data_IF_238732770541
#
_entry.id   IF_238732770541
#
_cell.length_a   1.000
_cell.length_b   1.000
_cell.length_c   1.000
_cell.angle_alpha   90.00
_cell.angle_beta   90.00
_cell.angle_gamma   90.00
#
_symmetry.space_group_name_H-M   'P 1'
#
loop_
_entity.id
_entity.type
_entity.pdbx_description
1 polymer ?
#
# COMPACT_ATOMS: atom_id res chain seq x y z
N UNK A 1 -30.83 -25.92 -9.25
CA UNK A 1 -29.50 -25.80 -9.49
C UNK A 1 -28.62 -24.51 -9.37
N UNK A 2 -27.82 -24.41 -8.21
CA UNK A 2 -27.44 -23.50 -8.18
C UNK A 2 -25.70 -23.00 -8.15
N UNK A 3 -25.69 -22.30 -9.81
CA UNK A 3 -24.55 -22.10 -10.52
C UNK A 3 -23.37 -21.66 -9.43
N UNK A 4 -22.68 -21.86 -8.92
CA UNK A 4 -21.38 -20.71 -7.96
C UNK A 4 -20.57 -20.18 -9.13
N UNK A 5 -20.64 -18.83 -8.62
CA UNK A 5 -19.53 -18.19 -9.64
C UNK A 5 -18.28 -18.75 -9.46
N UNK A 6 -17.51 -18.72 -10.44
CA UNK A 6 -16.13 -19.61 -10.63
C UNK A 6 -15.81 -18.21 -9.66
N UNK A 7 -14.59 -18.51 -8.79
CA UNK A 7 -13.71 -16.94 -8.36
C UNK A 7 -12.79 -16.86 -8.86
N UNK A 8 -12.34 -16.54 -10.15
CA UNK A 8 -11.85 -15.88 -10.49
C UNK A 8 -11.74 -14.51 -9.96
N UNK A 9 -11.34 -13.80 -8.55
CA UNK A 9 -12.12 -12.75 -7.99
C UNK A 9 -10.63 -11.70 -8.12
N UNK A 10 -10.24 -11.41 -9.61
CA UNK A 10 -9.37 -10.59 -9.91
C UNK A 10 -9.97 -9.09 -9.53
N UNK A 11 -10.23 -8.76 -7.90
CA UNK A 11 -10.38 -7.82 -7.48
C UNK A 11 -9.38 -6.50 -7.70
N UNK A 12 -9.58 -5.74 -8.29
CA UNK A 12 -8.61 -4.39 -8.69
C UNK A 12 -8.26 -3.97 -7.40
N UNK A 13 -7.07 -4.03 -6.74
CA UNK A 13 -6.60 -3.55 -5.21
C UNK A 13 -6.96 -2.21 -5.30
N UNK A 14 -6.95 -1.42 -6.13
CA UNK A 14 -7.66 0.01 -5.72
C UNK A 14 -8.79 -0.07 -5.37
N UNK A 15 -9.41 -0.40 -6.25
CA UNK A 15 -10.70 -0.33 -5.40
C UNK A 15 -11.09 -1.29 -4.05
N UNK A 16 -10.77 -2.20 -3.90
CA UNK A 16 -10.29 -2.77 -2.47
C UNK A 16 -9.83 -1.89 -1.53
N UNK A 17 -8.87 -0.64 -1.69
CA UNK A 17 -8.19 0.21 -1.12
C UNK A 17 -9.38 1.06 -1.00
N UNK A 18 -9.72 1.37 -2.23
CA UNK A 18 -11.41 2.46 -1.90
C UNK A 18 -12.20 1.81 -0.65
N UNK A 19 -12.48 1.15 -1.04
CA UNK A 19 -13.73 0.06 0.20
C UNK A 19 -13.10 0.29 1.57
N UNK A 20 -11.90 -0.42 1.85
CA UNK A 20 -11.29 -0.49 3.30
C UNK A 20 -11.38 1.31 3.75
N UNK A 21 -11.12 2.54 3.05
CA UNK A 21 -11.13 3.74 3.63
C UNK A 21 -12.39 4.14 3.83
N UNK A 22 -13.22 3.76 2.91
CA UNK A 22 -14.52 4.11 3.11
C UNK A 22 -15.29 3.56 4.25
N UNK A 23 -14.86 2.07 4.50
CA UNK A 23 -15.13 1.32 5.63
C UNK A 23 -14.63 2.61 7.22
N UNK A 24 -13.61 2.40 6.71
CA UNK A 24 -12.64 2.93 8.07
C UNK A 24 -13.54 4.51 8.33
N UNK A 25 -13.64 5.43 7.52
CA UNK A 25 -14.39 6.80 7.50
C UNK A 25 -15.86 6.49 8.05
N UNK A 26 -16.20 5.81 7.40
CA UNK A 26 -17.89 5.27 8.33
C UNK A 26 -17.71 5.07 9.57
N UNK A 27 -16.80 4.07 10.47
CA UNK A 27 -16.56 3.81 11.32
C UNK A 27 -16.11 4.67 12.31
N UNK A 28 -15.20 5.12 11.78
CA UNK A 28 -14.28 5.86 12.68
C UNK A 28 -14.36 7.37 12.55
N UNK A 29 -14.94 7.82 11.69
CA UNK A 29 -15.05 9.32 11.37
C UNK A 29 -13.23 9.77 10.96
N UNK A 30 -12.36 8.98 11.13
CA UNK A 30 -10.88 9.10 10.17
C UNK A 30 -10.91 9.03 8.62
N UNK A 31 -10.16 10.00 8.33
CA UNK A 31 -9.46 9.80 7.13
C UNK A 31 -8.30 9.29 7.06
N UNK A 32 -8.03 8.12 6.41
CA UNK A 32 -6.95 6.90 6.14
C UNK A 32 -6.34 6.45 4.46
N UNK A 33 -5.04 6.98 4.39
CA UNK A 33 -4.17 6.15 3.39
C UNK A 33 -3.89 4.94 2.93
N UNK A 34 -4.27 4.09 2.13
CA UNK A 34 -4.07 2.61 1.65
C UNK A 34 -2.85 2.27 0.89
N UNK A 35 -2.15 2.30 1.18
CA UNK A 35 -1.11 1.77 0.14
C UNK A 35 -0.92 -0.22 0.44
N UNK A 36 -1.02 -0.49 -1.32
CA UNK A 36 -0.53 -1.78 -1.46
C UNK A 36 0.60 -2.09 -2.42
N UNK A 37 1.07 -3.40 -1.78
CA UNK A 37 2.49 -3.81 -2.41
C UNK A 37 2.70 -5.05 -2.35
N UNK A 38 3.85 -5.88 -2.74
CA UNK A 38 4.04 -6.80 -2.95
C UNK A 38 5.29 -7.14 -1.56
N UNK A 39 5.88 -6.32 -0.98
CA UNK A 39 6.54 -6.54 0.32
C UNK A 39 6.10 -5.53 1.40
N UNK A 40 6.83 -5.52 2.45
CA UNK A 40 6.09 -4.57 3.85
C UNK A 40 7.26 -3.00 3.40
N UNK A 41 8.37 -2.92 3.07
CA UNK A 41 8.53 -1.81 2.95
C UNK A 41 7.87 -0.74 1.75
N UNK A 42 7.59 -1.41 0.76
CA UNK A 42 6.94 -1.08 -0.81
C UNK A 42 5.55 -0.78 -0.13
N UNK A 43 5.09 -1.34 0.65
CA UNK A 43 3.44 -0.69 1.07
C UNK A 43 3.58 0.06 2.19
N UNK A 44 4.56 0.20 2.87
CA UNK A 44 4.54 1.41 3.28
C UNK A 44 5.14 2.71 3.04
N UNK A 45 6.01 2.70 1.52
CA UNK A 45 6.02 3.56 0.69
C UNK A 45 5.30 3.96 -0.21
N UNK A 46 4.43 3.06 -0.52
CA UNK A 46 3.25 3.17 -0.81
C UNK A 46 1.87 3.96 -0.34
N UNK A 47 1.74 3.62 1.03
CA UNK A 47 0.95 4.20 1.89
C UNK A 47 1.70 5.75 2.42
N UNK A 48 2.92 6.14 2.32
CA UNK A 48 3.47 7.39 2.64
C UNK A 48 2.86 8.32 1.08
N UNK A 49 2.90 7.96 -0.07
CA UNK A 49 2.61 8.09 -0.85
C UNK A 49 1.33 8.77 -1.20
N UNK A 50 0.69 7.90 -0.54
CA UNK A 50 -1.26 8.27 -0.50
C UNK A 50 -1.70 8.99 0.35
N UNK A 51 -0.50 9.58 1.77
CA UNK A 51 -0.98 10.45 2.06
C UNK A 51 -0.27 11.85 1.83
N UNK A 52 1.09 11.46 1.16
CA UNK A 52 1.46 12.81 0.02
C UNK A 52 0.41 13.48 -0.87
N UNK A 53 0.20 12.69 -1.50
CA UNK A 53 -0.18 12.84 -2.73
C UNK A 53 -1.66 12.83 -2.90
N UNK A 54 -2.52 12.37 -1.74
CA UNK A 54 -4.05 12.14 -1.31
C UNK A 54 -4.91 12.89 -2.87
N UNK A 55 -4.85 13.76 -3.01
CA UNK A 55 -5.16 14.99 -4.32
C UNK A 55 -4.78 14.24 -5.26
N UNK A 56 -3.94 13.69 -5.89
CA UNK A 56 -3.68 13.09 -6.67
C UNK A 56 -3.64 11.33 -7.26
N UNK A 57 -3.78 10.56 -5.69
CA UNK A 57 -3.97 9.10 -6.07
C UNK A 57 -5.56 8.71 -5.16
N UNK A 58 -6.25 9.89 -4.68
CA UNK A 58 -7.29 9.52 -3.78
C UNK A 58 -7.64 9.31 -2.55
N UNK A 59 -5.91 9.03 -1.82
CA UNK A 59 -5.69 8.08 -0.86
C UNK A 59 -5.24 6.93 -1.12
N UNK A 60 -5.24 5.55 -2.15
CA UNK A 60 -5.03 4.95 -2.26
C UNK A 60 -4.18 4.63 -3.53
N UNK A 61 -3.06 3.78 -3.07
CA UNK A 61 -1.94 3.50 -4.11
C UNK A 61 -0.93 2.32 -3.99
N UNK A 62 -1.61 1.72 -5.40
CA UNK A 62 -0.93 0.15 -5.68
C UNK A 62 0.44 -0.08 -6.38
N UNK A 63 1.22 -0.30 -5.62
CA UNK A 63 3.01 -0.66 -6.48
C UNK A 63 2.76 -1.68 -6.72
N UNK A 64 1.96 -3.01 -6.58
CA UNK A 64 1.76 -4.52 -7.61
C UNK A 64 2.54 -4.50 -8.88
N UNK A 65 2.44 -3.11 -9.70
CA UNK A 65 3.27 -3.01 -10.74
C UNK A 65 4.53 -2.60 -10.82
N UNK A 66 5.63 -3.13 -11.09
CA UNK A 66 6.80 -2.55 -10.85
C UNK A 66 7.60 -1.22 -11.92
N UNK A 67 6.66 -1.00 -12.88
CA UNK A 67 6.75 -0.06 -13.79
C UNK A 67 6.24 1.39 -12.42
N UNK A 68 5.09 0.78 -12.34
CA UNK A 68 4.60 2.02 -10.92
C UNK A 68 5.17 2.13 -9.82
N UNK A 69 6.61 1.09 -9.59
CA UNK A 69 7.87 1.02 -8.62
C UNK A 69 8.35 1.97 -8.14
N UNK A 70 9.20 2.08 -10.33
CA UNK A 70 10.08 2.95 -10.53
C UNK A 70 9.69 3.74 -10.50
N UNK A 71 9.28 4.74 -11.28
CA UNK A 71 7.88 5.86 -11.16
C UNK A 71 8.05 6.41 -9.55
N UNK A 72 7.57 5.66 -8.71
CA UNK A 72 7.72 6.17 -7.50
C UNK A 72 8.40 6.51 -6.77
N UNK A 73 9.70 5.09 -6.93
CA UNK A 73 10.89 5.09 -6.18
C UNK A 73 11.76 6.31 -6.63
N UNK A 74 11.74 6.53 -8.18
CA UNK A 74 12.19 8.29 -8.48
C UNK A 74 11.73 9.19 -8.25
N UNK A 75 10.72 9.31 -7.74
CA UNK A 75 9.68 10.56 -6.62
C UNK A 75 10.03 10.56 -5.57
N UNK A 76 9.95 9.66 -4.87
CA UNK A 76 10.15 8.97 -3.40
C UNK A 76 11.57 8.17 -2.86
N UNK A 77 12.29 8.70 -2.78
CA UNK A 77 13.74 8.13 -2.46
C UNK A 77 13.32 7.20 -1.48
N UNK A 78 13.71 6.12 -1.39
CA UNK A 78 13.05 4.86 -0.52
C UNK A 78 14.14 5.44 0.61
N UNK A 79 14.60 6.26 0.71
CA UNK A 79 15.28 6.77 2.33
C UNK A 79 14.26 7.58 2.95
N UNK A 80 12.99 8.36 2.42
CA UNK A 80 12.53 8.54 2.93
C UNK A 80 11.13 8.05 4.03
N UNK A 81 11.68 6.56 3.49
CA UNK A 81 10.79 5.88 4.58
C UNK A 81 11.17 5.52 5.74
N UNK A 82 12.20 6.22 5.96
CA UNK A 82 12.72 6.73 7.41
C UNK A 82 13.11 5.98 9.03
N UNK A 83 11.27 5.73 9.04
CA UNK A 83 11.13 5.14 10.19
C UNK A 83 10.83 3.65 10.54
N UNK A 84 10.66 2.89 9.01
CA UNK A 84 10.85 1.60 9.11
C UNK A 84 12.10 0.84 8.79
N UNK A 85 12.74 1.72 7.94
CA UNK A 85 14.27 0.86 7.90
C UNK A 85 14.97 0.53 9.13
N UNK A 86 14.68 1.29 10.65
CA UNK A 86 15.40 0.78 11.69
C UNK A 86 14.72 -0.27 12.31
N UNK A 87 13.51 -0.78 12.14
CA UNK A 87 12.83 -1.84 12.71
C UNK A 87 12.65 -2.61 11.81
N UNK A 88 13.37 -2.77 10.22
CA UNK A 88 13.31 -4.00 9.53
C UNK A 88 15.33 -4.53 9.82
N UNK A 89 15.93 -3.32 9.55
CA UNK A 89 17.42 -3.78 10.01
C UNK A 89 17.64 -4.15 10.89
N UNK A 90 17.15 -3.81 12.54
CA UNK A 90 17.36 -4.25 13.52
C UNK A 90 16.59 -6.24 13.37
N UNK A 91 15.35 -6.62 12.54
CA UNK A 91 15.42 -7.91 12.52
C UNK A 91 15.95 -8.71 11.19
N UNK A 92 17.35 -7.81 10.56
CA UNK A 92 17.63 -8.67 9.50
C UNK A 92 19.28 -8.71 10.54
N UNK A 93 20.16 -7.64 11.22
CA UNK A 93 21.25 -7.83 11.76
C UNK A 93 20.60 -9.07 12.99
N UNK A 94 19.45 -9.04 13.32
CA UNK A 94 19.06 -10.47 14.24
C UNK A 94 18.95 -11.42 13.66
N UNK A 95 18.37 -11.91 12.44
CA UNK A 95 18.47 -13.13 11.64
C UNK A 95 19.60 -13.02 10.44
N UNK A 96 21.16 -12.67 10.96
CA UNK A 96 22.72 -12.29 10.05
C UNK A 96 23.30 -13.28 11.10
N UNK A 97 22.59 -14.72 11.33
CA UNK A 97 23.55 -16.14 11.42
C UNK A 97 23.51 -16.67 10.22
#
# INVERSE_FOLDING_TARGET
>A
MRILPVWRNCRDLTDFGREIRETVLRRTHLTVGVGIAQTKTLAKLANHAAKQWQRQTGGVVDLSNQERQRKLMALLPVDEVWGVGRRISKKLEANGH
#
